data_IF_246574882767
#
_entry.id   IF_246574882767
#
_cell.length_a   1.000
_cell.length_b   1.000
_cell.length_c   1.000
_cell.angle_alpha   90.00
_cell.angle_beta   90.00
_cell.angle_gamma   90.00
#
_symmetry.space_group_name_H-M   'P 1'
#
loop_
_entity.id
_entity.type
_entity.pdbx_description
1 polymer ?
#
# COMPACT_ATOMS: atom_id res chain seq x y z
N UNK A 1 25.15 -7.09 -19.32
CA UNK A 1 24.80 -5.35 -18.56
C UNK A 1 23.78 -5.30 -17.80
N UNK A 2 22.46 -5.97 -18.13
CA UNK A 2 20.86 -5.59 -17.79
C UNK A 2 20.75 -6.89 -16.44
N UNK A 3 21.47 -8.17 -16.45
CA UNK A 3 21.07 -8.81 -14.91
C UNK A 3 22.10 -8.19 -13.37
N UNK A 4 22.70 -7.34 -13.96
CA UNK A 4 23.42 -6.65 -12.77
C UNK A 4 22.38 -5.24 -12.72
N UNK A 5 21.78 -4.66 -13.45
CA UNK A 5 20.52 -3.55 -12.87
C UNK A 5 19.41 -4.36 -12.69
N UNK A 6 18.71 -5.36 -12.64
CA UNK A 6 17.90 -6.34 -12.10
C UNK A 6 17.89 -6.55 -10.71
N UNK A 7 19.73 -6.94 -10.31
CA UNK A 7 19.48 -7.40 -8.90
C UNK A 7 19.66 -6.28 -8.48
N UNK A 8 19.90 -5.05 -8.62
CA UNK A 8 20.03 -3.85 -8.03
C UNK A 8 19.04 -3.14 -8.01
N UNK A 9 18.03 -3.49 -9.01
CA UNK A 9 16.80 -3.26 -8.78
C UNK A 9 15.82 -4.23 -7.82
N UNK A 10 16.19 -5.00 -7.56
CA UNK A 10 15.21 -6.17 -6.54
C UNK A 10 15.66 -5.57 -5.51
N UNK A 11 16.82 -5.93 -5.21
CA UNK A 11 17.55 -5.38 -3.69
C UNK A 11 17.06 -3.88 -3.57
N UNK A 12 16.77 -2.63 -4.28
CA UNK A 12 16.28 -1.58 -3.97
C UNK A 12 14.69 -1.65 -3.41
N UNK A 13 13.55 -2.94 -4.39
CA UNK A 13 12.74 -2.98 -4.11
C UNK A 13 12.37 -3.64 -2.70
N UNK A 14 13.25 -4.70 -2.29
CA UNK A 14 13.13 -5.26 -0.52
C UNK A 14 13.18 -3.69 0.18
N UNK A 15 14.45 -3.04 -0.07
CA UNK A 15 14.70 -1.81 0.72
C UNK A 15 13.28 -0.58 0.78
N UNK A 16 12.88 -0.69 -0.12
CA UNK A 16 12.12 0.56 -0.60
C UNK A 16 10.53 -0.13 0.32
N UNK A 17 10.25 -1.52 -0.25
CA UNK A 17 8.94 -2.16 0.41
C UNK A 17 8.76 -2.14 1.78
N UNK A 18 10.17 -2.21 2.28
CA UNK A 18 10.54 -2.03 4.12
C UNK A 18 9.82 -0.79 4.40
N UNK A 19 10.64 0.73 4.02
CA UNK A 19 10.25 1.53 4.37
C UNK A 19 8.82 1.76 4.47
N UNK A 20 8.54 1.93 3.13
CA UNK A 20 6.98 1.87 2.43
C UNK A 20 5.87 1.48 3.57
N UNK A 21 6.41 -0.14 3.85
CA UNK A 21 5.45 -1.09 4.80
C UNK A 21 5.61 0.13 6.46
N UNK A 22 6.97 0.32 6.96
CA UNK A 22 6.78 1.38 8.15
C UNK A 22 6.62 2.22 8.07
N UNK A 23 6.30 3.67 7.20
CA UNK A 23 5.88 4.57 6.94
C UNK A 23 4.21 4.64 6.90
N UNK A 24 3.61 3.36 6.02
CA UNK A 24 2.10 3.21 5.66
C UNK A 24 1.47 2.48 7.52
N UNK A 25 2.24 2.08 8.18
CA UNK A 25 1.72 1.54 9.16
C UNK A 25 1.66 2.47 10.33
N UNK A 26 3.14 3.29 10.74
CA UNK A 26 3.23 4.34 11.34
C UNK A 26 2.08 5.52 10.97
N UNK A 27 1.66 5.77 9.55
CA UNK A 27 0.49 6.53 9.58
C UNK A 27 -0.78 6.50 9.99
N UNK A 28 -0.62 4.97 9.66
CA UNK A 28 -2.40 4.18 10.13
C UNK A 28 -2.32 4.45 11.66
N UNK A 29 -1.35 4.05 12.48
CA UNK A 29 -1.34 4.13 14.17
C UNK A 29 -1.67 5.49 14.40
N UNK A 30 -0.84 6.56 13.74
CA UNK A 30 -1.29 7.63 14.10
C UNK A 30 -2.81 8.79 14.27
N UNK A 31 -3.15 7.83 12.54
CA UNK A 31 -4.74 7.94 12.28
C UNK A 31 -5.30 7.34 13.52
N UNK A 32 -5.27 6.34 13.90
CA UNK A 32 -5.86 5.69 14.93
C UNK A 32 -6.25 6.53 15.86
N UNK A 33 -4.96 6.74 16.98
CA UNK A 33 -4.76 7.24 17.67
C UNK A 33 -5.54 8.68 17.71
N UNK A 34 -5.20 9.59 16.67
CA UNK A 34 -6.04 10.99 16.60
C UNK A 34 -6.93 10.80 16.58
N UNK A 35 -7.80 10.24 15.77
CA UNK A 35 -8.88 9.60 15.46
C UNK A 35 -9.86 9.44 16.60
N UNK A 36 -9.66 7.97 17.45
CA UNK A 36 -9.92 7.84 18.79
C UNK A 36 -9.72 8.01 20.26
N UNK A 37 -8.74 8.88 20.22
CA UNK A 37 -7.96 9.16 21.21
C UNK A 37 -7.55 7.92 22.60
N UNK A 38 -6.79 6.94 22.12
CA UNK A 38 -6.11 6.42 22.91
C UNK A 38 -4.82 6.62 22.49
N UNK A 39 -3.95 5.77 23.59
CA UNK A 39 -2.67 5.57 23.67
C UNK A 39 -1.63 6.69 24.08
N UNK A 40 -2.00 7.49 24.48
CA UNK A 40 -1.16 8.79 24.58
C UNK A 40 -0.55 8.77 26.13
N UNK A 41 -1.22 7.95 27.28
CA UNK A 41 -0.51 7.71 28.35
C UNK A 41 0.87 6.81 28.09
N UNK A 42 0.93 5.96 26.53
CA UNK A 42 2.36 5.12 26.75
C UNK A 42 2.00 4.25 26.97
N UNK A 43 0.45 3.20 27.10
CA UNK A 43 0.30 1.73 27.32
C UNK A 43 -0.23 1.62 26.07
N UNK A 44 0.15 0.54 25.61
CA UNK A 44 0.14 -0.45 24.57
C UNK A 44 -1.60 -0.60 24.81
N UNK A 45 -2.37 -0.43 23.97
CA UNK A 45 -3.83 -0.29 24.00
C UNK A 45 -3.87 -1.02 22.16
N UNK A 46 -4.81 -1.76 22.12
CA UNK A 46 -5.44 -2.44 20.88
C UNK A 46 -6.59 -1.24 20.23
N UNK A 47 -6.26 -1.46 18.89
CA UNK A 47 -7.55 -0.50 18.15
C UNK A 47 -8.70 -0.85 18.68
N UNK A 48 -9.40 -2.01 18.75
CA UNK A 48 -10.61 -2.54 19.34
C UNK A 48 -10.21 -1.43 20.62
N UNK A 49 -9.62 -1.88 21.35
CA UNK A 49 -9.70 -1.39 22.88
C UNK A 49 -9.95 0.07 22.62
N UNK A 50 -9.27 1.06 22.29
CA UNK A 50 -9.45 2.19 22.01
C UNK A 50 -11.00 2.62 21.67
N UNK A 51 -11.29 1.92 20.06
CA UNK A 51 -11.91 1.98 19.87
C UNK A 51 -13.31 2.05 20.74
N UNK A 52 -13.26 0.59 21.76
CA UNK A 52 -14.01 0.49 22.78
C UNK A 52 -14.14 1.45 23.98
N UNK A 53 -13.24 2.11 23.99
CA UNK A 53 -13.42 3.45 25.24
C UNK A 53 -13.93 4.20 24.63
N UNK A 54 -13.61 4.74 23.10
CA UNK A 54 -14.10 6.08 22.59
C UNK A 54 -15.73 5.99 22.59
N UNK A 55 -15.64 7.31 22.89
CA UNK A 55 -17.47 7.79 23.17
C UNK A 55 -18.20 7.18 22.32
N UNK A 56 -19.79 6.62 22.31
CA UNK A 56 -20.27 6.80 21.17
C UNK A 56 -20.67 7.60 20.22
N UNK A 57 -20.81 8.99 20.14
CA UNK A 57 -20.82 10.25 19.38
C UNK A 57 -19.50 9.79 18.66
N UNK A 58 -18.29 10.22 19.31
CA UNK A 58 -17.38 10.07 18.50
C UNK A 58 -16.81 8.87 17.69
N UNK A 59 -17.51 7.74 17.95
CA UNK A 59 -17.18 6.58 16.86
C UNK A 59 -17.99 7.24 15.68
N UNK A 60 -19.37 7.62 15.81
CA UNK A 60 -20.48 7.64 14.51
C UNK A 60 -19.57 9.18 13.55
N UNK A 61 -18.84 10.10 14.27
CA UNK A 61 -18.03 10.96 13.85
C UNK A 61 -17.34 10.70 12.50
N UNK A 62 -16.57 9.88 13.49
CA UNK A 62 -14.86 9.23 13.19
C UNK A 62 -15.80 8.50 11.66
N UNK A 63 -16.68 7.65 12.16
CA UNK A 63 -17.15 6.74 10.51
C UNK A 63 -17.71 7.47 10.11
N UNK A 64 -18.41 8.32 10.05
CA UNK A 64 -18.97 9.71 9.04
C UNK A 64 -17.70 10.23 8.36
N UNK A 65 -16.83 10.67 9.04
CA UNK A 65 -15.51 11.23 8.62
C UNK A 65 -14.98 10.64 7.55
N UNK A 66 -15.10 8.86 7.85
CA UNK A 66 -14.19 7.37 6.73
C UNK A 66 -15.16 8.18 5.91
N UNK A 67 -16.62 8.22 5.75
CA UNK A 67 -17.45 7.97 4.65
C UNK A 67 -17.37 8.99 3.94
N UNK A 68 -17.31 9.96 4.37
CA UNK A 68 -16.79 11.05 3.66
C UNK A 68 -15.35 11.28 2.99
N UNK A 69 -14.27 11.17 4.01
CA UNK A 69 -13.39 11.25 3.24
C UNK A 69 -12.78 10.32 1.79
N UNK A 70 -13.80 9.03 2.19
CA UNK A 70 -13.90 7.77 1.19
C UNK A 70 -14.42 8.09 0.05
N UNK A 71 -15.55 8.71 0.17
CA UNK A 71 -16.32 9.42 -0.50
C UNK A 71 -15.78 10.33 -2.00
N UNK A 72 -15.65 11.27 -1.23
CA UNK A 72 -15.01 12.70 -1.57
C UNK A 72 -13.27 12.26 -2.16
N UNK A 73 -12.52 11.40 -1.57
CA UNK A 73 -11.12 11.20 -2.33
C UNK A 73 -11.32 10.33 -3.25
N UNK A 74 -12.43 9.19 -3.45
CA UNK A 74 -12.31 8.60 -4.49
C UNK A 74 -12.80 8.83 -5.68
N UNK A 75 -13.94 9.75 -5.73
CA UNK A 75 -14.78 10.61 -6.23
C UNK A 75 -13.81 12.06 -6.68
N UNK A 76 -12.76 12.48 -6.40
CA UNK A 76 -11.77 13.73 -6.89
C UNK A 76 -10.18 12.23 -7.35
N UNK A 77 -10.62 11.76 -7.08
CA UNK A 77 -9.16 10.44 -7.96
C UNK A 77 -9.76 9.76 -9.05
N UNK A 78 -11.08 9.96 -9.24
CA UNK A 78 -11.84 9.53 -10.64
C UNK A 78 -11.90 10.82 -11.62
N UNK A 79 -11.92 11.52 -10.84
CA UNK A 79 -12.43 12.97 -11.43
C UNK A 79 -11.26 13.61 -12.25
N UNK A 80 -10.78 13.49 -11.90
CA UNK A 80 -9.03 14.56 -12.44
C UNK A 80 -7.82 13.36 -11.67
N UNK A 81 -8.03 12.24 -11.67
CA UNK A 81 -7.02 11.06 -11.77
C UNK A 81 -6.83 10.68 -13.02
N UNK A 82 -5.37 9.60 -13.11
CA UNK A 82 -5.52 8.67 -13.84
C UNK A 82 -6.21 7.68 -13.76
N UNK A 83 -6.82 6.35 -14.47
CA UNK A 83 -7.33 5.44 -14.63
C UNK A 83 -6.42 4.60 -13.80
N UNK A 84 -7.06 4.26 -12.56
CA UNK A 84 -5.71 3.25 -11.81
C UNK A 84 -5.63 1.66 -12.42
N UNK A 85 -5.01 1.27 -12.05
CA UNK A 85 -4.16 -0.10 -12.94
C UNK A 85 -3.96 -1.04 -11.95
N UNK A 86 -4.49 -2.23 -11.32
CA UNK A 86 -4.44 -2.80 -10.50
C UNK A 86 -2.88 -3.61 -11.02
N UNK A 87 -2.32 -4.02 -9.75
CA UNK A 87 -0.89 -5.06 -10.08
C UNK A 87 -1.14 -6.14 -11.32
N UNK A 88 -2.39 -6.70 -11.08
CA UNK A 88 -2.34 -8.02 -11.93
C UNK A 88 -2.43 -7.35 -13.57
N UNK A 89 -3.15 -6.10 -13.72
CA UNK A 89 -3.06 -5.55 -15.19
C UNK A 89 -1.54 -5.08 -15.21
N UNK A 90 -1.21 -4.61 -14.57
CA UNK A 90 0.32 -3.88 -14.79
C UNK A 90 1.34 -5.39 -14.88
N UNK A 91 1.22 -6.74 -14.40
CA UNK A 91 1.93 -7.49 -14.75
C UNK A 91 1.82 -8.43 -16.32
N UNK A 92 0.22 -7.61 -16.35
CA UNK A 92 0.61 -8.48 -18.33
C UNK A 92 0.68 -7.53 -18.96
N UNK A 93 0.88 -6.02 -18.85
CA UNK A 93 1.34 -5.17 -19.52
C UNK A 93 2.86 -4.09 -18.71
N UNK A 94 3.71 -4.55 -18.14
CA UNK A 94 4.71 -3.78 -17.32
C UNK A 94 5.29 -2.53 -17.70
N UNK A 95 5.11 -2.58 -19.16
CA UNK A 95 5.66 -1.59 -19.59
C UNK A 95 4.70 0.20 -19.84
N UNK A 96 3.18 -0.16 -19.89
CA UNK A 96 2.45 1.11 -20.17
C UNK A 96 2.38 1.45 -18.74
N UNK A 97 2.86 0.40 -17.40
CA UNK A 97 3.57 1.68 -16.37
C UNK A 97 2.30 2.20 -15.40
N UNK A 98 2.46 2.49 -14.23
CA UNK A 98 1.87 2.66 -13.07
C UNK A 98 1.53 4.48 -12.90
N UNK A 99 0.41 4.87 -13.11
CA UNK A 99 0.23 6.27 -12.68
C UNK A 99 0.92 6.96 -11.34
N UNK A 100 2.13 6.91 -11.04
CA UNK A 100 2.78 7.16 -9.86
C UNK A 100 2.18 8.06 -8.85
N UNK A 101 1.65 9.64 -9.20
CA UNK A 101 0.96 10.45 -8.12
C UNK A 101 -0.47 9.78 -7.73
N UNK A 102 -1.13 9.12 -9.00
CA UNK A 102 -2.68 8.44 -8.51
C UNK A 102 -2.61 7.49 -7.97
N UNK A 103 -1.64 6.48 -8.14
CA UNK A 103 -1.58 5.46 -6.97
C UNK A 103 -1.19 6.05 -6.02
N UNK A 104 0.06 7.45 -4.96
CA UNK A 104 0.58 7.18 -3.87
C UNK A 104 -0.49 8.02 -3.42
N UNK A 105 -1.72 8.85 -4.17
CA UNK A 105 -3.38 9.73 -3.47
C UNK A 105 -3.85 8.62 -3.38
N UNK A 106 -3.99 7.41 -4.02
CA UNK A 106 -4.70 6.13 -3.59
C UNK A 106 -4.51 5.44 -2.52
N UNK A 107 -3.42 4.90 -2.31
CA UNK A 107 -2.88 4.36 -0.90
C UNK A 107 -2.80 5.15 -0.09
N UNK A 108 -2.27 6.42 0.17
CA UNK A 108 -2.40 6.83 1.00
C UNK A 108 -4.20 7.04 1.30
N UNK A 109 -5.12 7.30 0.22
CA UNK A 109 -6.66 7.34 0.94
C UNK A 109 -7.49 5.89 1.02
N UNK A 110 -6.38 4.75 1.29
CA UNK A 110 -7.00 3.80 1.72
C UNK A 110 -6.56 3.32 2.99
N UNK A 111 -4.85 4.07 3.24
CA UNK A 111 -4.49 4.06 4.48
C UNK A 111 -5.37 4.65 5.67
N UNK A 112 -5.54 6.26 5.28
CA UNK A 112 -6.09 7.11 6.15
C UNK A 112 -7.60 6.15 6.24
N UNK A 113 -8.57 5.89 5.62
CA UNK A 113 -9.72 5.29 5.91
C UNK A 113 -9.36 3.85 6.10
N UNK A 114 -8.63 3.04 6.43
CA UNK A 114 -8.61 2.15 7.28
C UNK A 114 -8.10 2.49 8.35
N UNK A 115 -7.26 3.19 8.66
CA UNK A 115 -6.93 4.17 10.32
C UNK A 115 -8.15 4.17 11.04
N UNK A 116 -9.55 4.88 10.06
CA UNK A 116 -10.86 5.62 10.08
C UNK A 116 -11.45 4.61 10.59
N UNK A 117 -11.14 3.27 10.38
CA UNK A 117 -11.82 2.10 10.80
C UNK A 117 -13.07 1.11 9.49
N UNK A 118 -12.86 1.78 8.57
CA UNK A 118 -12.92 1.07 7.03
C UNK A 118 -12.62 -0.24 7.22
N UNK A 119 -13.53 -1.46 6.87
CA UNK A 119 -13.63 -2.65 6.73
C UNK A 119 -12.40 -3.01 6.05
N UNK A 120 -11.99 -2.34 5.05
CA UNK A 120 -10.62 -3.05 4.12
C UNK A 120 -9.33 -3.40 5.19
N UNK A 121 -8.54 -4.45 4.24
CA UNK A 121 -7.29 -5.08 4.65
C UNK A 121 -6.06 -3.75 4.56
N UNK A 122 -5.26 -3.59 5.00
CA UNK A 122 -3.80 -3.11 4.90
C UNK A 122 -2.90 -3.44 3.89
N UNK A 123 -3.53 -4.71 3.09
CA UNK A 123 -2.40 -5.42 2.67
C UNK A 123 -2.54 -4.59 1.38
N UNK A 124 -2.94 -4.07 0.36
CA UNK A 124 -3.58 -3.16 -1.14
C UNK A 124 -2.27 -2.35 -1.52
N UNK A 125 -2.68 -1.24 -0.35
CA UNK A 125 -1.95 -0.13 -0.04
C UNK A 125 -0.44 -0.63 -0.37
N UNK A 126 0.50 -0.89 0.30
CA UNK A 126 1.64 -0.98 0.64
C UNK A 126 2.31 -1.75 -0.58
N UNK A 127 1.39 -2.95 -1.51
CA UNK A 127 1.81 -3.51 -2.45
C UNK A 127 1.90 -2.42 -3.48
N UNK A 128 0.90 -1.73 -3.52
CA UNK A 128 0.65 -0.85 -4.82
C UNK A 128 1.45 0.46 -4.73
N UNK A 129 2.08 1.06 -3.76
CA UNK A 129 3.07 2.04 -3.66
C UNK A 129 4.13 1.45 -3.77
N UNK A 130 4.79 0.11 -3.39
CA UNK A 130 6.21 -0.13 -3.52
C UNK A 130 6.15 -0.77 -4.95
N UNK A 131 5.00 -1.33 -5.55
CA UNK A 131 5.30 -1.42 -6.91
C UNK A 131 5.55 -0.44 -7.98
N UNK A 132 5.14 0.60 -7.23
CA UNK A 132 5.07 2.12 -8.44
C UNK A 132 6.29 2.69 -7.97
N UNK A 133 6.38 3.01 -6.62
CA UNK A 133 8.41 2.95 -6.89
C UNK A 133 9.37 2.37 -7.48
N UNK A 134 8.90 0.95 -7.69
CA UNK A 134 9.95 0.00 -8.23
C UNK A 134 9.50 -0.11 -10.56
N UNK A 135 8.44 0.48 -10.51
CA UNK A 135 8.09 0.47 -11.59
C UNK A 135 8.91 1.37 -12.11
N UNK A 136 8.83 3.00 -11.01
CA UNK A 136 9.56 4.33 -12.00
C UNK A 136 11.22 4.32 -11.06
N UNK A 137 11.32 3.19 -10.87
CA UNK A 137 13.06 2.96 -11.06
C UNK A 137 13.58 2.00 -11.83
N UNK A 138 12.79 0.85 -12.31
CA UNK A 138 12.83 -0.12 -13.32
C UNK A 138 13.02 0.32 -14.63
N UNK A 139 12.15 1.92 -14.79
CA UNK A 139 11.92 2.50 -15.85
C UNK A 139 13.11 3.17 -16.15
N UNK A 140 13.68 3.94 -15.18
CA UNK A 140 14.70 4.67 -15.47
C UNK A 140 16.18 3.91 -15.37
N UNK A 141 16.13 2.66 -15.17
CA UNK A 141 17.26 1.59 -15.66
C UNK A 141 16.95 0.99 -16.83
N UNK A 142 15.71 1.39 -17.93
CA UNK A 142 15.89 0.83 -18.59
C UNK A 142 15.60 -0.79 -18.95
N UNK A 143 14.87 -1.50 -18.54
CA UNK A 143 14.53 -2.63 -17.92
C UNK A 143 13.73 -3.19 -19.00
N UNK A 144 13.92 -4.34 -19.37
CA UNK A 144 12.88 -5.15 -20.49
C UNK A 144 11.41 -5.33 -19.91
N UNK A 145 10.62 -5.82 -20.62
CA UNK A 145 9.69 -5.85 -20.74
C UNK A 145 9.02 -7.65 -19.36
N UNK A 146 10.34 -8.31 -19.76
CA UNK A 146 9.91 -9.72 -18.52
C UNK A 146 11.11 -9.08 -17.06
N UNK A 147 11.61 -8.29 -16.71
CA UNK A 147 13.03 -7.65 -15.75
C UNK A 147 11.75 -6.59 -15.35
N UNK A 148 10.68 -5.75 -15.96
CA UNK A 148 9.94 -4.88 -15.17
C UNK A 148 8.70 -6.37 -14.53
N UNK A 149 8.18 -7.35 -15.35
CA UNK A 149 7.35 -7.74 -14.60
C UNK A 149 7.62 -8.41 -13.28
N UNK A 150 8.98 -9.13 -13.41
CA UNK A 150 9.81 -9.66 -12.31
C UNK A 150 9.70 -8.33 -10.98
N UNK A 151 10.28 -7.75 -11.37
CA UNK A 151 10.43 -6.34 -10.63
C UNK A 151 9.10 -5.87 -9.97
N UNK A 152 8.06 -5.71 -10.69
CA UNK A 152 6.90 -5.37 -10.33
C UNK A 152 6.17 -6.26 -9.10
N UNK A 153 6.40 -7.93 -9.45
CA UNK A 153 5.96 -8.77 -8.71
C UNK A 153 6.60 -8.34 -7.45
N UNK A 154 7.95 -8.40 -7.38
CA UNK A 154 8.67 -8.86 -6.57
C UNK A 154 8.41 -7.89 -5.55
N UNK A 155 8.03 -6.35 -5.37
CA UNK A 155 8.21 -5.04 -5.29
C UNK A 155 6.97 -5.17 -4.80
N UNK A 156 5.58 -5.73 -5.51
CA UNK A 156 4.52 -5.85 -4.37
C UNK A 156 4.25 -6.74 -3.37
N UNK A 157 5.59 -8.24 -3.84
CA UNK A 157 5.62 -8.81 -2.85
C UNK A 157 6.38 -8.52 -1.51
N UNK A 158 7.57 -7.75 -1.40
CA UNK A 158 8.15 -6.52 -0.63
C UNK A 158 7.08 -5.81 0.47
N UNK A 159 6.28 -5.33 -0.13
CA UNK A 159 5.44 -4.40 0.25
C UNK A 159 4.28 -4.89 1.07
N UNK A 160 3.79 -6.57 1.10
CA UNK A 160 2.93 -7.47 1.39
C UNK A 160 3.51 -7.81 2.87
N UNK A 161 5.14 -8.40 2.41
CA UNK A 161 5.86 -9.10 3.64
C UNK A 161 6.15 -8.20 4.59
N UNK A 162 6.17 -6.66 4.66
CA UNK A 162 6.80 -5.83 5.30
C UNK A 162 5.87 -5.66 6.36
N UNK A 163 4.34 -5.18 5.91
CA UNK A 163 3.14 -4.97 6.60
C UNK A 163 2.66 -6.18 7.48
N UNK A 164 2.85 -7.37 7.17
CA UNK A 164 2.44 -8.56 7.94
C UNK A 164 3.66 -9.40 8.46
N UNK A 165 4.47 -8.96 8.43
CA UNK A 165 5.85 -9.87 8.36
C UNK A 165 5.52 -11.12 8.17
N UNK A 166 5.10 -11.28 7.13
CA UNK A 166 4.91 -12.56 6.27
C UNK A 166 5.33 -13.10 5.25
N UNK A 167 6.90 -12.93 4.96
CA UNK A 167 8.26 -13.03 3.82
C UNK A 167 7.79 -14.45 3.13
N UNK A 168 7.75 -15.48 3.76
CA UNK A 168 7.19 -16.66 3.14
C UNK A 168 5.87 -16.56 2.27
N UNK A 169 4.57 -16.72 3.15
CA UNK A 169 3.22 -16.27 2.75
C UNK A 169 3.16 -15.48 1.63
N UNK A 170 3.54 -13.84 2.04
CA UNK A 170 3.61 -13.39 0.73
C UNK A 170 4.51 -13.78 -0.49
N UNK A 171 5.75 -14.64 -0.69
CA UNK A 171 6.22 -15.23 -1.43
C UNK A 171 5.35 -16.02 -2.40
N UNK A 172 4.25 -17.18 -1.79
CA UNK A 172 3.98 -17.93 -1.96
C UNK A 172 2.50 -17.49 -2.96
N UNK A 173 2.19 -15.85 -2.47
CA UNK A 173 1.14 -15.14 -2.72
C UNK A 173 1.44 -14.72 -4.00
N UNK A 174 2.61 -14.20 -4.29
CA UNK A 174 2.91 -13.62 -5.32
C UNK A 174 3.15 -14.70 -6.50
N UNK A 175 3.69 -15.83 -6.60
CA UNK A 175 4.07 -16.86 -7.14
C UNK A 175 2.96 -17.74 -7.71
N UNK A 176 1.67 -17.57 -7.08
CA UNK A 176 0.44 -18.76 -6.98
C UNK A 176 -0.86 -17.56 -7.58
N UNK A 177 -1.44 -16.55 -7.09
CA UNK A 177 -1.83 -15.50 -6.77
C UNK A 177 -1.50 -14.07 -7.86
N UNK A 178 -1.03 -13.96 -8.36
CA UNK A 178 -0.11 -13.17 -9.30
C UNK A 178 0.21 -13.45 -10.32
N UNK A 179 1.41 -14.59 -10.31
CA UNK A 179 2.04 -14.97 -11.95
C UNK A 179 1.48 -16.12 -11.84
N UNK A 180 0.59 -16.92 -10.92
CA UNK A 180 0.37 -18.32 -11.58
C UNK A 180 0.78 -19.33 -12.18
N UNK A 181 2.03 -19.47 -11.28
CA UNK A 181 2.78 -20.61 -11.40
C UNK A 181 2.36 -22.01 -10.56
#
# INVERSE_FOLDING_TARGET
MGRRKLWFALAAAGVIGGLVGIVLTELMHFIQHTAYGYGADGVYTSFREGVAQASGMRRVAVLTLCGAIAGGGWWLLKRFGKPQIEIKAALKQPLQGLPFLTTVFHVLLQIITVGLGSPLGREVAPREMTAAFAFAGGRRLGLDEDEMRLLIACASGAGLAAVYNVPLASTLFILEAMLGV
#
